data_IF_470216150519
#
_entry.id   IF_470216150519
#
_cell.length_a   1.000
_cell.length_b   1.000
_cell.length_c   1.000
_cell.angle_alpha   90.00
_cell.angle_beta   90.00
_cell.angle_gamma   90.00
#
_symmetry.space_group_name_H-M   'P 1'
#
loop_
_entity.id
_entity.type
_entity.pdbx_description
1 polymer ?
#
# COMPACT_ATOMS: atom_id res chain seq x y z
N UNK A 1 21.86 -2.88 -18.02
CA UNK A 1 21.60 -3.89 -16.95
C UNK A 1 19.81 -3.98 -16.42
N UNK A 2 19.68 -5.06 -16.57
CA UNK A 2 18.44 -5.41 -16.98
C UNK A 2 17.43 -5.49 -15.65
N UNK A 3 16.07 -4.09 -15.38
CA UNK A 3 15.57 -3.93 -14.49
C UNK A 3 14.86 -5.18 -14.05
N UNK A 4 14.81 -6.57 -14.91
CA UNK A 4 14.11 -8.03 -14.76
C UNK A 4 15.37 -8.34 -13.40
N UNK A 5 16.29 -8.09 -13.05
CA UNK A 5 17.46 -8.48 -12.22
C UNK A 5 17.64 -7.61 -11.07
N UNK A 6 17.04 -6.80 -10.82
CA UNK A 6 16.56 -6.31 -9.26
C UNK A 6 15.05 -6.80 -8.79
N UNK A 7 14.24 -6.71 -9.57
CA UNK A 7 13.26 -7.47 -9.03
C UNK A 7 13.70 -8.80 -8.39
N UNK A 8 14.34 -9.80 -9.03
CA UNK A 8 14.87 -10.74 -8.28
C UNK A 8 15.75 -10.93 -7.20
N UNK A 9 16.28 -9.66 -7.27
CA UNK A 9 16.89 -9.55 -5.59
C UNK A 9 15.66 -9.18 -4.59
N UNK A 10 14.65 -8.84 -4.87
CA UNK A 10 13.52 -7.93 -3.90
C UNK A 10 12.95 -9.40 -3.51
N UNK A 11 12.94 -11.10 -4.28
CA UNK A 11 12.53 -11.68 -3.73
C UNK A 11 13.32 -13.21 -3.35
N UNK A 12 14.73 -12.54 -3.19
CA UNK A 12 15.43 -13.51 -2.39
C UNK A 12 14.88 -14.00 -1.11
N UNK A 13 14.97 -15.17 -0.64
CA UNK A 13 14.17 -15.69 0.27
C UNK A 13 15.26 -15.19 1.43
N UNK A 14 14.47 -14.25 2.52
CA UNK A 14 15.24 -13.54 3.53
C UNK A 14 15.39 -14.20 4.80
N UNK A 15 16.90 -15.29 4.31
CA UNK A 15 17.44 -15.91 5.64
C UNK A 15 17.40 -15.33 6.74
N UNK A 16 16.72 -15.46 7.77
CA UNK A 16 16.79 -14.92 9.12
C UNK A 16 17.64 -13.99 9.77
N UNK A 17 19.17 -13.66 9.17
CA UNK A 17 19.84 -13.06 10.03
C UNK A 17 19.64 -11.79 9.51
N UNK A 18 19.36 -11.50 8.21
CA UNK A 18 19.30 -10.13 7.06
C UNK A 18 18.14 -9.49 7.85
N UNK A 19 16.95 -9.94 8.92
CA UNK A 19 16.06 -8.85 9.31
C UNK A 19 15.99 -9.25 10.71
N UNK A 20 17.43 -9.59 11.20
CA UNK A 20 17.34 -9.47 12.67
C UNK A 20 16.92 -7.51 13.36
N UNK A 21 16.18 -7.48 14.58
CA UNK A 21 16.56 -6.28 15.03
C UNK A 21 15.29 -5.14 13.97
N UNK A 22 14.60 -5.77 12.55
CA UNK A 22 13.70 -5.13 12.27
C UNK A 22 12.50 -5.48 13.09
N UNK A 23 11.43 -4.63 12.74
CA UNK A 23 10.53 -4.07 13.80
C UNK A 23 8.92 -3.95 13.07
N UNK A 24 9.48 -3.00 12.14
CA UNK A 24 8.64 -2.41 11.17
C UNK A 24 8.58 -3.00 9.95
N UNK A 25 7.37 -3.31 8.95
CA UNK A 25 7.47 -3.29 7.26
C UNK A 25 5.99 -2.65 7.09
N UNK A 26 6.61 -1.63 6.31
CA UNK A 26 5.59 -1.21 5.45
C UNK A 26 5.67 -1.57 3.94
N UNK A 27 4.43 -2.29 3.63
CA UNK A 27 3.86 -2.75 2.50
C UNK A 27 3.53 -1.62 1.54
N UNK A 28 3.93 -1.31 0.08
CA UNK A 28 3.54 -0.16 -0.83
C UNK A 28 3.51 -0.58 -2.11
N UNK A 29 1.54 -0.18 -2.68
CA UNK A 29 2.18 -1.16 -4.51
C UNK A 29 3.01 -0.38 -5.47
N UNK A 30 2.78 1.01 -5.32
CA UNK A 30 3.60 1.49 -6.03
C UNK A 30 5.27 2.24 -6.25
N UNK A 31 5.68 1.89 -7.06
CA UNK A 31 7.02 1.67 -7.67
C UNK A 31 7.93 3.14 -7.23
N UNK A 32 7.02 4.02 -7.53
CA UNK A 32 8.12 5.19 -7.70
C UNK A 32 7.70 5.25 -5.92
N UNK A 33 6.33 5.25 -5.23
CA UNK A 33 6.31 5.25 -3.57
C UNK A 33 7.52 4.60 -3.06
N UNK A 34 7.79 2.88 -3.55
CA UNK A 34 8.92 2.38 -2.66
C UNK A 34 9.97 3.23 -2.75
N UNK A 35 10.43 3.91 -3.73
CA UNK A 35 11.65 4.29 -4.32
C UNK A 35 11.88 6.03 -3.63
N UNK A 36 10.60 6.29 -3.07
CA UNK A 36 10.92 7.49 -2.24
C UNK A 36 10.26 7.26 -0.84
N UNK A 37 10.02 6.50 -0.51
CA UNK A 37 9.97 6.26 1.22
C UNK A 37 11.09 6.67 1.98
N UNK A 38 10.81 7.27 2.84
CA UNK A 38 11.48 7.80 3.79
C UNK A 38 12.17 6.51 4.36
N UNK A 39 13.54 6.62 5.08
CA UNK A 39 14.06 5.63 5.69
C UNK A 39 12.98 5.20 7.07
N UNK A 40 12.97 3.72 7.55
CA UNK A 40 12.27 3.95 8.69
C UNK A 40 13.40 2.87 9.72
N UNK A 41 13.31 4.07 10.77
CA UNK A 41 14.11 3.48 12.04
C UNK A 41 13.57 2.12 12.28
N UNK A 42 14.33 0.71 12.13
CA UNK A 42 14.16 -0.32 12.68
C UNK A 42 13.44 -0.89 11.47
N UNK A 43 12.99 -0.75 9.95
CA UNK A 43 11.72 -0.81 9.73
C UNK A 43 12.19 -1.03 7.86
N UNK A 44 11.79 -1.68 7.02
CA UNK A 44 11.79 -2.13 5.76
C UNK A 44 10.52 -1.42 4.95
N UNK A 45 10.67 -1.51 3.86
CA UNK A 45 9.77 -0.60 2.82
C UNK A 45 9.53 -1.90 2.02
N UNK A 46 8.15 -2.24 1.74
CA UNK A 46 8.54 -3.66 0.46
C UNK A 46 7.49 -3.13 -0.49
N UNK A 47 7.59 -3.34 -1.65
CA UNK A 47 6.95 -3.21 -2.71
C UNK A 47 6.29 -4.74 -3.23
N UNK A 48 4.91 -4.21 -3.09
CA UNK A 48 3.99 -4.83 -3.36
C UNK A 48 3.78 -5.60 -4.58
N UNK A 49 3.88 -4.99 -5.22
CA UNK A 49 4.08 -5.67 -7.06
C UNK A 49 2.39 -6.12 -7.16
N UNK A 50 0.87 -5.17 -6.66
CA UNK A 50 -0.24 -5.39 -6.89
C UNK A 50 -0.30 -7.07 -5.57
N UNK A 51 -1.28 -7.72 -6.76
CA UNK A 51 -1.64 -9.21 -5.89
C UNK A 51 -0.82 -10.23 -5.77
N UNK A 52 0.56 -9.96 -6.30
CA UNK A 52 1.50 -10.64 -5.67
C UNK A 52 2.27 -10.61 -4.35
N UNK A 53 2.13 -10.02 -3.65
CA UNK A 53 2.47 -9.14 -1.86
C UNK A 53 1.54 -10.45 -1.38
N UNK A 54 0.13 -10.34 -1.48
CA UNK A 54 -0.49 -11.56 -1.21
C UNK A 54 -0.13 -13.09 -0.58
N UNK A 55 0.99 -13.48 -2.00
CA UNK A 55 1.27 -14.73 -1.73
C UNK A 55 2.41 -14.56 -0.75
N UNK A 56 3.63 -13.57 -1.48
CA UNK A 56 4.63 -13.52 -1.04
C UNK A 56 5.27 -13.29 0.55
N UNK A 57 4.35 -12.27 1.22
CA UNK A 57 4.43 -11.87 3.10
C UNK A 57 4.38 -13.16 3.55
N UNK A 58 3.00 -13.89 3.29
CA UNK A 58 3.05 -14.74 3.58
C UNK A 58 4.14 -15.79 4.09
N UNK A 59 4.70 -16.00 2.92
CA UNK A 59 5.96 -16.88 2.60
C UNK A 59 6.88 -16.81 3.55
N UNK A 60 7.47 -14.94 3.92
CA UNK A 60 8.50 -14.37 4.81
C UNK A 60 7.79 -15.14 6.41
N UNK A 61 8.51 -15.67 7.33
CA UNK A 61 8.00 -16.10 8.54
C UNK A 61 8.63 -14.90 9.60
N UNK A 62 9.69 -14.29 9.13
CA UNK A 62 10.07 -13.22 9.89
C UNK A 62 8.91 -12.24 9.80
N UNK A 63 8.16 -11.53 9.10
CA UNK A 63 7.43 -10.69 8.67
C UNK A 63 6.34 -10.99 9.17
N UNK A 64 5.77 -11.94 10.53
CA UNK A 64 4.53 -12.12 11.09
C UNK A 64 5.38 -11.75 12.38
N UNK A 65 6.27 -11.54 13.32
CA UNK A 65 6.04 -11.13 13.62
C UNK A 65 6.54 -9.26 14.14
N UNK A 66 6.64 -8.81 12.80
CA UNK A 66 6.80 -7.11 12.13
C UNK A 66 5.59 -6.92 12.63
N UNK A 67 5.49 -5.41 12.96
CA UNK A 67 3.73 -4.52 13.21
C UNK A 67 4.15 -3.99 11.36
N UNK A 68 3.12 -4.56 10.71
CA UNK A 68 2.85 -3.98 9.41
C UNK A 68 2.10 -3.59 8.85
N UNK A 69 2.00 -2.43 7.87
CA UNK A 69 1.38 -1.52 7.48
C UNK A 69 1.20 -1.53 6.46
N UNK A 70 -0.13 -1.56 5.44
CA UNK A 70 -0.20 -1.65 4.08
C UNK A 70 -0.73 -0.39 3.93
N UNK A 71 -0.41 0.00 2.60
CA UNK A 71 -0.77 1.48 1.65
C UNK A 71 -0.59 0.97 0.44
N UNK A 72 -2.04 1.34 -0.41
CA UNK A 72 -1.88 0.83 -1.56
C UNK A 72 -2.36 1.95 -2.71
N UNK A 73 -3.10 1.74 -3.71
CA UNK A 73 -3.56 2.67 -4.45
C UNK A 73 -5.73 2.86 -3.92
N UNK A 74 -5.77 3.60 -3.82
CA UNK A 74 -7.17 3.61 -3.32
C UNK A 74 -8.13 3.61 -4.43
N UNK A 75 -8.43 2.27 -4.55
CA UNK A 75 -9.19 1.47 -5.60
C UNK A 75 -9.82 -0.10 -5.13
N UNK A 76 -10.72 -0.52 -5.85
CA UNK A 76 -11.50 -1.85 -5.27
C UNK A 76 -10.06 -2.87 -5.60
N UNK A 77 -9.20 -2.82 -6.23
CA UNK A 77 -8.27 -3.75 -6.16
C UNK A 77 -7.47 -3.56 -5.11
N UNK A 78 -6.89 -2.81 -4.61
CA UNK A 78 -5.88 -2.46 -3.65
C UNK A 78 -6.73 -3.03 -2.17
N UNK A 79 -7.91 -2.74 -2.52
CA UNK A 79 -8.69 -3.26 -0.99
C UNK A 79 -9.00 -3.99 -1.20
N UNK A 80 -8.84 -5.12 -2.08
CA UNK A 80 -9.11 -6.57 -2.35
C UNK A 80 -7.94 -7.30 -2.20
N UNK A 81 -6.43 -6.58 -2.67
CA UNK A 81 -5.61 -7.14 -1.84
C UNK A 81 -5.06 -7.22 -0.30
N UNK A 82 -5.66 -5.88 0.49
CA UNK A 82 -5.57 -5.49 1.85
C UNK A 82 -6.31 -6.72 2.36
N UNK A 83 -7.55 -7.23 1.29
CA UNK A 83 -8.27 -8.28 2.60
C UNK A 83 -7.89 -9.46 2.17
N UNK A 84 -7.19 -9.95 1.29
CA UNK A 84 -6.47 -11.32 1.00
C UNK A 84 -5.07 -11.05 2.12
N UNK A 85 -4.67 -10.40 1.89
CA UNK A 85 -3.58 -10.01 2.96
C UNK A 85 -3.96 -10.77 4.07
N UNK A 86 -5.26 -10.07 4.39
CA UNK A 86 -4.99 -10.12 5.88
C UNK A 86 -6.15 -11.81 6.22
N UNK A 87 -6.58 -12.48 5.09
CA UNK A 87 -7.08 -13.75 5.12
C UNK A 87 -6.08 -14.78 5.06
N UNK A 88 -4.74 -13.97 4.76
CA UNK A 88 -3.88 -15.41 4.73
C UNK A 88 -2.92 -15.21 6.09
N UNK A 89 -3.50 -14.53 6.88
CA UNK A 89 -2.97 -14.73 8.39
C UNK A 89 -2.45 -13.61 8.88
N UNK A 90 -2.04 -12.56 8.08
CA UNK A 90 -1.10 -11.37 7.90
C UNK A 90 -1.98 -10.39 8.78
N UNK A 91 -1.54 -10.25 9.89
CA UNK A 91 -1.67 -8.47 10.81
C UNK A 91 -1.48 -7.71 10.16
N UNK A 92 -2.12 -6.76 9.63
CA UNK A 92 -1.55 -5.56 9.01
C UNK A 92 -2.52 -4.26 9.04
N UNK A 93 -2.08 -3.18 9.99
CA UNK A 93 -2.12 -1.95 9.57
C UNK A 93 -2.83 -1.16 8.44
N UNK A 94 -3.91 -0.39 7.71
CA UNK A 94 -3.88 -0.05 6.83
C UNK A 94 -3.40 1.80 6.92
N UNK A 95 -2.88 2.70 5.90
CA UNK A 95 -3.48 4.10 5.95
C UNK A 95 -3.70 4.31 4.54
N UNK A 96 -4.62 5.60 4.97
CA UNK A 96 -5.30 6.23 3.47
C UNK A 96 -5.75 5.51 2.63
N UNK A 97 -6.89 3.91 3.29
CA UNK A 97 -7.29 3.50 2.68
C UNK A 97 -9.21 3.79 3.52
N UNK A 98 -9.73 4.83 3.59
CA UNK A 98 -10.60 4.60 4.24
C UNK A 98 -11.55 6.10 2.92
N UNK A 99 -13.23 6.07 3.72
CA UNK A 99 -13.60 7.37 2.96
C UNK A 99 -13.12 8.63 3.19
N UNK A 100 -12.81 9.09 4.61
CA UNK A 100 -12.11 10.44 4.54
C UNK A 100 -11.04 10.86 3.81
N UNK A 101 -9.72 9.48 3.86
CA UNK A 101 -8.82 9.69 2.53
C UNK A 101 -9.39 9.91 1.12
N UNK A 102 -10.11 9.05 0.55
CA UNK A 102 -11.18 9.20 0.12
C UNK A 102 -11.57 11.08 -0.65
N UNK A 103 -12.09 11.49 0.29
CA UNK A 103 -12.75 12.51 0.61
C UNK A 103 -11.75 13.75 0.25
N UNK A 104 -10.89 13.65 0.86
CA UNK A 104 -9.75 14.21 0.82
C UNK A 104 -9.05 15.04 -0.12
N UNK A 105 -8.62 13.44 -1.05
CA UNK A 105 -7.71 13.14 -2.38
C UNK A 105 -8.35 13.01 -3.41
N UNK A 106 -10.03 12.82 -3.65
CA UNK A 106 -10.76 12.72 -4.72
C UNK A 106 -9.98 13.51 -6.20
N UNK A 107 -10.14 15.06 -5.50
CA UNK A 107 -9.59 15.72 -7.18
C UNK A 107 -8.65 15.00 -7.69
N UNK A 108 -7.33 14.34 -7.22
CA UNK A 108 -6.44 13.67 -7.51
C UNK A 108 -6.84 12.27 -8.32
N UNK A 109 -8.14 11.98 -8.35
CA UNK A 109 -8.65 10.47 -8.82
C UNK A 109 -9.03 10.77 -10.21
N UNK A 110 -8.69 9.49 -10.72
CA UNK A 110 -8.88 8.98 -11.99
C UNK A 110 -10.18 7.82 -12.04
N UNK A 111 -11.00 7.92 -13.38
CA UNK A 111 -12.02 6.82 -14.38
C UNK A 111 -10.93 6.06 -14.84
N UNK A 112 -9.43 6.12 -14.97
CA UNK A 112 -8.96 5.17 -16.29
C UNK A 112 -7.80 4.29 -15.39
N UNK A 113 -7.93 2.86 -16.12
CA UNK A 113 -6.66 2.46 -15.72
C UNK A 113 -5.48 2.77 -16.29
N UNK A 114 -4.36 1.89 -16.22
CA UNK A 114 -2.97 2.19 -17.32
C UNK A 114 -2.86 2.45 -18.16
N UNK A 115 -4.05 1.36 -18.48
CA UNK A 115 -3.87 0.94 -20.50
C UNK A 115 -5.22 1.74 -20.90
N UNK A 116 -5.58 2.97 -19.85
CA UNK A 116 -6.29 3.67 -20.45
C UNK A 116 -8.19 3.45 -20.29
N UNK A 117 -8.09 2.36 -19.84
CA UNK A 117 -9.23 1.70 -20.26
C UNK A 117 -10.42 2.13 -19.07
N UNK A 118 -11.56 2.51 -19.02
CA UNK A 118 -12.78 3.20 -18.25
C UNK A 118 -12.80 2.48 -16.83
N UNK A 119 -12.66 2.56 -15.98
CA UNK A 119 -12.83 1.66 -14.61
C UNK A 119 -14.62 2.17 -14.56
N UNK A 120 -15.17 0.80 -14.86
CA UNK A 120 -16.37 0.01 -14.82
C UNK A 120 -16.91 0.11 -13.28
N UNK A 121 -18.43 0.41 -12.88
CA UNK A 121 -18.65 -0.50 -11.70
C UNK A 121 -18.79 -1.98 -11.63
N UNK A 122 -18.62 -2.30 -10.57
CA UNK A 122 -19.03 -3.87 -10.21
C UNK A 122 -19.81 -4.00 -9.12
N UNK A 123 -20.10 -4.90 -8.79
CA UNK A 123 -20.85 -5.95 -7.91
C UNK A 123 -19.50 -5.73 -6.62
N UNK A 124 -19.64 -5.67 -5.53
CA UNK A 124 -18.98 -5.79 -4.34
C UNK A 124 -18.67 -7.19 -4.14
N UNK A 125 -17.37 -7.26 -4.22
CA UNK A 125 -17.31 -8.98 -3.53
C UNK A 125 -16.75 -9.49 -2.05
N UNK A 126 -17.58 -10.64 -1.62
CA UNK A 126 -16.95 -10.64 -0.45
C UNK A 126 -15.17 -10.05 0.13
N UNK A 127 -14.98 -9.54 1.51
CA UNK A 127 -13.84 -9.37 1.71
C UNK A 127 -13.52 -8.81 3.23
N UNK A 128 -13.84 -10.33 4.02
CA UNK A 128 -13.61 -10.45 5.18
C UNK A 128 -12.64 -9.89 6.12
N UNK A 129 -11.17 -9.64 5.22
CA UNK A 129 -10.27 -9.36 5.72
C UNK A 129 -9.93 -7.58 5.65
N UNK A 130 -11.02 -7.06 5.01
CA UNK A 130 -11.37 -5.55 5.76
C UNK A 130 -11.95 -4.69 6.96
N UNK A 131 -11.57 -4.23 7.42
CA UNK A 131 -12.18 -3.27 8.26
C UNK A 131 -13.18 -2.21 7.96
N UNK A 132 -14.21 -2.04 9.35
CA UNK A 132 -15.87 -1.16 8.44
C UNK A 132 -15.20 -0.28 7.71
N UNK A 133 -14.15 0.78 7.87
CA UNK A 133 -14.04 2.48 7.36
C UNK A 133 -13.44 1.74 6.15
N UNK A 134 -12.72 0.10 5.88
CA UNK A 134 -11.93 0.17 4.74
C UNK A 134 -13.42 -0.55 3.67
N UNK A 135 -14.05 -0.85 4.17
CA UNK A 135 -15.01 -1.75 3.62
C UNK A 135 -16.08 -0.70 3.10
N UNK A 136 -15.77 0.39 3.61
CA UNK A 136 -17.45 1.24 3.31
C UNK A 136 -16.67 2.30 1.96
N UNK A 137 -15.07 2.23 2.09
CA UNK A 137 -14.46 2.58 0.96
C UNK A 137 -14.98 1.75 -0.52
N UNK A 138 -14.75 0.48 0.07
CA UNK A 138 -14.96 -0.22 -0.82
C UNK A 138 -15.83 -0.51 -1.92
N UNK A 139 -16.88 -0.50 -0.82
CA UNK A 139 -18.24 -0.65 -1.25
C UNK A 139 -18.67 0.56 -2.15
N UNK A 140 -18.07 1.59 -1.78
CA UNK A 140 -18.81 3.28 -2.52
C UNK A 140 -17.41 3.03 -3.84
N UNK A 141 -16.39 2.56 -3.88
CA UNK A 141 -15.73 2.56 -4.88
C UNK A 141 -16.19 1.34 -5.94
N UNK A 142 -17.01 0.07 -5.43
CA UNK A 142 -17.15 -0.44 -6.62
C UNK A 142 -18.76 -0.12 -7.26
N UNK A 143 -19.82 0.29 -6.00
CA UNK A 143 -21.20 0.64 -6.62
C UNK A 143 -21.79 2.05 -6.88
N UNK A 144 -21.10 3.01 -5.76
CA UNK A 144 -21.83 4.35 -5.89
C UNK A 144 -21.88 4.68 -7.15
N UNK A 145 -22.57 5.43 -7.71
CA UNK A 145 -23.12 6.39 -8.85
C UNK A 145 -22.61 7.53 -8.87
N UNK A 146 -22.48 8.07 -7.63
CA UNK A 146 -22.46 9.52 -7.17
C UNK A 146 -20.82 9.94 -7.13
N UNK A 147 -20.08 8.91 -7.07
CA UNK A 147 -18.77 9.09 -7.12
C UNK A 147 -17.86 9.67 -8.32
N UNK A 148 -17.37 10.48 -9.27
CA UNK A 148 -16.43 10.87 -10.03
C UNK A 148 -15.56 9.88 -10.58
N UNK A 149 -14.52 9.63 -9.52
CA UNK A 149 -13.58 8.63 -9.90
C UNK A 149 -13.42 7.19 -9.27
N UNK A 150 -12.95 6.34 -9.47
CA UNK A 150 -12.81 5.12 -8.42
C UNK A 150 -11.54 4.52 -8.51
N UNK A 151 -10.55 5.26 -8.76
CA UNK A 151 -9.08 5.18 -8.02
C UNK A 151 -8.54 6.55 -8.12
N UNK A 152 -7.73 6.54 -7.38
CA UNK A 152 -6.56 7.36 -6.68
C UNK A 152 -5.33 6.75 -6.09
N UNK A 153 -4.61 6.97 -7.11
CA UNK A 153 -3.29 6.29 -7.89
C UNK A 153 -2.25 6.90 -6.24
N UNK A 154 -1.49 5.67 -5.56
CA UNK A 154 -0.94 6.14 -4.63
C UNK A 154 0.22 6.90 -4.37
N UNK A 155 0.80 7.31 -5.67
CA UNK A 155 1.80 8.12 -5.79
C UNK A 155 1.29 9.74 -6.13
N UNK A 156 0.02 9.83 -6.24
CA UNK A 156 -0.54 11.34 -6.27
C UNK A 156 -1.33 11.86 -4.98
N UNK A 157 -1.11 11.12 -3.90
CA UNK A 157 -1.00 11.53 -2.23
C UNK A 157 0.06 11.74 -2.11
N UNK A 158 0.35 13.15 -1.46
CA UNK A 158 1.87 13.33 -1.29
C UNK A 158 2.20 12.71 -0.08
N UNK A 159 3.67 12.33 -0.22
CA UNK A 159 4.35 11.37 0.42
C UNK A 159 4.42 11.84 2.10
N UNK A 160 4.45 13.25 2.51
CA UNK A 160 4.49 13.53 3.65
C UNK A 160 2.75 13.29 4.29
N UNK A 161 2.09 13.28 3.72
CA UNK A 161 0.62 12.98 4.46
C UNK A 161 0.69 11.75 4.94
N UNK A 162 1.17 10.48 3.59
CA UNK A 162 1.75 9.12 3.87
C UNK A 162 2.62 9.06 5.61
N UNK A 163 3.16 9.56 5.15
CA UNK A 163 4.17 9.50 6.55
C UNK A 163 3.78 10.18 7.96
N UNK A 164 2.97 11.13 8.11
CA UNK A 164 2.50 12.07 9.05
C UNK A 164 1.37 10.25 9.56
N UNK A 165 0.21 9.65 8.69
CA UNK A 165 -0.25 8.56 9.34
C UNK A 165 0.73 7.88 9.90
N UNK A 166 1.46 7.27 9.25
CA UNK A 166 2.67 6.31 9.69
C UNK A 166 3.13 6.28 10.85
N UNK A 167 3.47 7.59 11.30
CA UNK A 167 4.18 7.92 12.58
C UNK A 167 2.58 8.28 13.54
N UNK A 168 1.66 8.11 13.33
CA UNK A 168 0.61 8.10 14.14
C UNK A 168 0.39 6.85 14.42
N UNK A 169 0.40 5.83 13.66
CA UNK A 169 0.33 4.60 13.83
C UNK A 169 2.50 4.15 14.77
N UNK A 170 2.66 5.05 15.23
CA UNK A 170 3.75 4.61 15.91
C UNK A 170 4.81 4.10 14.97
N UNK A 171 4.60 3.80 13.57
CA UNK A 171 6.31 3.92 12.81
C UNK A 171 6.96 4.99 12.83
N UNK A 172 8.51 4.21 12.64
CA UNK A 172 9.63 5.36 13.40
C UNK A 172 10.09 5.91 11.79
N UNK A 173 9.26 6.78 11.00
CA UNK A 173 9.85 7.42 9.68
C UNK A 173 10.32 8.36 9.81
N UNK A 174 11.81 8.39 9.19
CA UNK A 174 12.47 9.74 9.28
C UNK A 174 11.72 10.65 8.90
N UNK A 175 12.45 12.21 9.25
CA UNK A 175 12.01 13.76 8.52
C UNK A 175 12.45 13.48 7.13
N UNK A 176 11.68 13.81 6.30
CA UNK A 176 11.67 14.12 4.94
C UNK A 176 12.24 16.21 4.96
N UNK A 177 13.66 15.69 5.71
CA UNK A 177 14.56 17.06 5.73
C UNK A 177 14.87 17.26 4.26
N UNK A 178 14.07 18.03 3.29
CA UNK A 178 14.49 18.57 2.03
C UNK A 178 16.17 18.19 1.44
N UNK A 179 16.10 17.17 1.24
CA UNK A 179 17.13 16.28 -0.06
C UNK A 179 16.79 17.55 -0.79
N UNK A 180 18.02 18.35 -1.18
CA UNK A 180 18.51 19.60 -2.03
C UNK A 180 18.80 18.71 -3.41
N UNK A 181 17.46 18.65 -4.56
CA UNK A 181 17.82 18.03 -5.55
C UNK A 181 18.72 18.70 -6.28
N UNK A 182 19.69 18.12 -6.62
CA UNK A 182 20.63 18.48 -7.32
C UNK A 182 19.70 19.38 -8.64
N UNK A 183 20.43 20.30 -8.92
CA UNK A 183 19.78 21.36 -10.34
C UNK A 183 20.46 20.86 -11.38
#
# INVERSE_FOLDING_TARGET
RDDAELERIIWCPWEGEALSGIKYAVIVENKDTYQTMPPIAQGICIWGSGRAVSDAVPAVPALRDMRIVYWGDMDADGLEILSTLRESGIECDSILMDCDAYDRYHRFGTDRTERSAKIAMREPKPTPGLQSAERRLYERLCADKTIAYRRIEQERIPMRDAVDELRKLGIPVESIENQDLPI
#
